data_IF_174896279377
#
_entry.id   IF_174896279377
#
_cell.length_a   1.000
_cell.length_b   1.000
_cell.length_c   1.000
_cell.angle_alpha   90.00
_cell.angle_beta   90.00
_cell.angle_gamma   90.00
#
_symmetry.space_group_name_H-M   'P 1'
#
loop_
_entity.id
_entity.type
_entity.pdbx_description
1 polymer ?
#
# COMPACT_ATOMS: atom_id res chain seq x y z
N UNK A 1 9.13 18.17 9.84
CA UNK A 1 9.21 16.64 9.08
C UNK A 1 10.68 16.78 8.29
N UNK A 2 11.27 15.48 8.20
CA UNK A 2 12.44 15.43 7.02
C UNK A 2 11.57 15.31 6.06
N UNK A 3 11.52 16.24 5.03
CA UNK A 3 10.35 16.51 3.55
C UNK A 3 11.19 15.29 2.13
N UNK A 4 12.18 14.94 2.39
CA UNK A 4 12.89 14.00 1.61
C UNK A 4 13.37 12.90 2.36
N UNK A 5 12.56 11.30 1.94
CA UNK A 5 13.10 10.33 2.38
C UNK A 5 14.92 10.13 2.49
N UNK A 6 15.67 10.18 1.41
CA UNK A 6 16.53 10.32 1.68
C UNK A 6 17.42 10.60 3.24
N UNK A 7 16.88 11.67 3.25
CA UNK A 7 17.10 12.39 4.67
C UNK A 7 16.52 11.14 6.11
N UNK A 8 16.02 10.38 5.45
CA UNK A 8 15.34 8.96 6.70
C UNK A 8 16.40 7.60 6.03
N UNK A 9 16.89 7.55 5.05
CA UNK A 9 17.90 6.66 4.66
C UNK A 9 19.21 6.54 5.25
N UNK A 10 19.48 5.17 5.30
CA UNK A 10 20.93 4.95 6.00
C UNK A 10 21.77 6.44 5.34
N UNK A 11 22.90 7.05 6.36
CA UNK A 11 23.50 7.87 6.08
C UNK A 11 22.68 9.18 6.10
N UNK A 12 21.56 9.37 5.74
CA UNK A 12 20.74 10.68 6.57
C UNK A 12 20.74 11.15 7.32
N UNK A 13 21.07 12.60 7.20
CA UNK A 13 20.58 13.25 8.04
C UNK A 13 19.42 13.34 9.34
N UNK A 14 18.50 12.58 8.98
CA UNK A 14 17.22 12.47 10.28
C UNK A 14 17.24 11.08 10.25
N UNK A 15 18.08 10.25 10.21
CA UNK A 15 18.24 8.52 10.24
C UNK A 15 18.25 8.48 11.71
N UNK A 16 19.30 8.79 12.15
CA UNK A 16 19.06 8.93 14.07
C UNK A 16 17.56 9.12 14.73
N UNK A 17 17.17 10.50 14.54
CA UNK A 17 15.99 10.86 15.02
C UNK A 17 15.06 9.94 14.82
N UNK A 18 14.63 9.62 13.42
CA UNK A 18 13.77 8.59 12.58
C UNK A 18 13.71 7.26 13.58
N UNK A 19 14.78 6.37 13.48
CA UNK A 19 15.24 5.43 14.29
C UNK A 19 14.42 5.55 16.25
N UNK A 20 14.66 6.45 16.29
CA UNK A 20 14.42 7.24 17.62
C UNK A 20 12.70 6.56 17.70
N UNK A 21 12.15 7.69 16.79
CA UNK A 21 10.77 7.75 16.51
C UNK A 21 10.35 6.34 16.32
N UNK A 22 10.96 5.71 15.72
CA UNK A 22 10.43 4.41 15.16
C UNK A 22 10.71 3.41 16.46
N UNK A 23 10.89 3.42 17.38
CA UNK A 23 11.39 2.97 18.48
C UNK A 23 10.18 3.09 19.67
N UNK A 24 9.35 4.18 19.65
CA UNK A 24 8.64 4.74 20.58
C UNK A 24 7.43 4.33 19.77
N UNK A 25 6.82 3.99 18.33
CA UNK A 25 6.17 3.04 18.08
C UNK A 25 5.29 4.68 17.48
N UNK A 26 6.08 5.80 16.90
CA UNK A 26 5.06 6.91 16.20
C UNK A 26 4.50 6.52 15.34
N UNK A 27 3.62 6.95 14.75
CA UNK A 27 2.17 5.96 13.48
C UNK A 27 3.03 6.51 12.37
N UNK A 28 3.34 7.57 12.01
CA UNK A 28 3.35 8.41 10.95
C UNK A 28 5.06 7.51 10.75
N UNK A 29 5.86 7.56 11.61
CA UNK A 29 7.23 7.30 11.50
C UNK A 29 7.29 5.64 10.89
N UNK A 30 6.08 5.18 11.45
CA UNK A 30 5.88 3.42 11.24
C UNK A 30 5.44 3.15 9.99
N UNK A 31 4.83 4.16 9.42
CA UNK A 31 4.30 3.77 8.16
C UNK A 31 5.24 4.23 6.95
N UNK A 32 6.14 4.89 7.30
CA UNK A 32 7.32 5.33 6.64
C UNK A 32 8.46 4.10 6.11
N UNK A 33 8.27 3.51 7.63
CA UNK A 33 9.50 2.37 7.23
C UNK A 33 8.32 1.36 6.90
N UNK A 34 7.31 0.88 6.87
CA UNK A 34 6.51 -0.18 5.97
C UNK A 34 6.77 0.13 4.92
N UNK A 35 6.41 1.45 4.01
CA UNK A 35 6.89 2.12 3.15
C UNK A 35 8.38 1.39 2.79
N UNK A 36 9.17 1.46 3.38
CA UNK A 36 10.36 1.26 2.98
C UNK A 36 11.05 0.40 2.67
N UNK A 37 10.55 -0.78 4.03
CA UNK A 37 10.27 -2.19 3.97
C UNK A 37 10.09 -3.02 2.46
N UNK A 38 8.28 -2.68 1.80
CA UNK A 38 7.60 -3.34 0.83
C UNK A 38 8.57 -2.22 -0.50
N UNK A 39 8.75 -1.03 -0.75
CA UNK A 39 9.66 -0.39 -1.53
C UNK A 39 10.89 -1.01 -2.19
N UNK A 40 11.77 -0.30 -1.12
CA UNK A 40 12.66 -0.69 -1.58
C UNK A 40 13.48 -2.01 -1.06
N UNK A 41 13.20 -2.52 0.41
CA UNK A 41 13.45 -4.10 1.00
C UNK A 41 13.00 -5.40 0.11
N UNK A 42 11.73 -4.71 -0.35
CA UNK A 42 10.76 -5.76 -1.05
C UNK A 42 10.38 -6.90 0.10
N UNK A 43 10.26 -6.39 1.73
CA UNK A 43 10.01 -7.69 2.11
C UNK A 43 8.32 -7.02 2.62
N UNK A 44 7.51 -7.26 2.43
CA UNK A 44 5.95 -7.20 2.17
C UNK A 44 5.41 -8.00 3.51
N UNK A 45 6.38 -9.18 3.80
CA UNK A 45 5.56 -9.94 5.26
C UNK A 45 5.86 -9.13 6.37
N UNK A 46 7.39 -8.89 6.17
CA UNK A 46 7.60 -7.78 7.45
C UNK A 46 6.71 -6.37 7.45
N UNK A 47 6.16 -5.75 6.14
CA UNK A 47 5.98 -4.76 6.38
C UNK A 47 4.44 -4.51 6.80
N UNK A 48 3.31 -6.06 6.46
CA UNK A 48 2.09 -6.47 6.52
C UNK A 48 1.97 -6.61 8.42
N UNK A 49 3.39 -7.33 9.02
CA UNK A 49 3.23 -7.94 10.27
C UNK A 49 3.52 -6.40 10.99
N UNK A 50 4.10 -5.43 10.87
CA UNK A 50 4.68 -4.02 11.54
C UNK A 50 3.05 -3.24 11.68
N UNK A 51 2.14 -3.33 10.33
CA UNK A 51 0.72 -3.09 10.67
C UNK A 51 -0.02 -3.72 11.02
N UNK A 52 -0.20 -4.80 11.41
CA UNK A 52 -1.17 -5.64 12.09
C UNK A 52 -1.63 -5.44 13.34
N UNK A 53 -0.54 -4.95 14.33
CA UNK A 53 -0.73 -3.98 15.60
C UNK A 53 -1.89 -2.84 15.17
N UNK A 54 -1.70 -2.38 14.12
CA UNK A 54 -1.91 -0.65 14.05
C UNK A 54 -3.71 -0.81 13.64
N UNK A 55 -4.37 -2.44 12.62
CA UNK A 55 -5.45 -2.33 12.14
C UNK A 55 -6.61 -2.80 13.08
N UNK A 56 -7.74 -2.09 13.29
CA UNK A 56 -8.38 -1.16 12.70
C UNK A 56 -8.47 0.25 12.97
N UNK A 57 -7.38 -0.03 14.24
CA UNK A 57 -6.78 1.53 15.08
C UNK A 57 -6.62 2.74 14.11
N UNK A 58 -5.51 2.27 13.10
CA UNK A 58 -5.70 3.57 12.62
C UNK A 58 -5.97 3.56 11.04
N UNK A 59 -6.36 4.07 10.40
CA UNK A 59 -7.60 4.34 9.21
C UNK A 59 -6.22 3.86 7.78
N UNK A 60 -4.91 4.78 8.18
CA UNK A 60 -4.21 4.92 6.97
C UNK A 60 -3.00 3.41 7.15
N UNK A 61 -2.87 2.89 8.07
CA UNK A 61 -2.20 1.93 7.99
C UNK A 61 -3.38 0.38 7.81
N UNK A 62 -4.55 0.59 7.93
CA UNK A 62 -5.58 0.35 7.80
C UNK A 62 -5.82 -1.07 6.30
N UNK A 63 -5.93 0.50 5.64
CA UNK A 63 -5.98 1.00 4.21
C UNK A 63 -4.93 0.01 3.93
N UNK A 64 -3.53 0.92 3.92
CA UNK A 64 -2.16 0.29 3.60
C UNK A 64 -2.29 -1.25 3.75
N UNK A 65 -2.26 -1.72 5.13
CA UNK A 65 -2.19 -3.41 5.03
C UNK A 65 -3.29 -3.87 3.90
N UNK A 66 -4.32 -3.40 3.97
CA UNK A 66 -5.89 -4.28 2.91
C UNK A 66 -4.83 -4.15 1.62
N UNK A 67 -4.24 -3.07 1.06
CA UNK A 67 -3.75 -2.99 -0.05
C UNK A 67 -2.47 -3.74 -0.46
N UNK A 68 -1.57 -4.09 0.67
CA UNK A 68 -0.14 -5.42 0.34
C UNK A 68 -0.44 -6.30 0.81
N UNK A 69 -1.70 -6.71 1.75
CA UNK A 69 -2.03 -8.38 1.35
C UNK A 69 -2.58 -8.57 0.08
N UNK A 70 -3.28 -7.45 -0.54
CA UNK A 70 -3.43 -7.68 -2.21
C UNK A 70 -2.02 -8.12 -3.10
N UNK A 71 -1.21 -7.49 -2.95
CA UNK A 71 -0.34 -7.62 -3.75
C UNK A 71 0.99 -8.50 -2.89
N UNK A 72 0.56 -9.52 -1.87
CA UNK A 72 1.06 -11.04 -1.05
C UNK A 72 -0.15 -11.61 -1.77
N UNK A 73 -1.01 -11.63 -2.57
CA UNK A 73 -1.82 -12.54 -3.28
C UNK A 73 -2.86 -13.45 -1.86
N UNK A 74 -2.70 -12.39 -0.85
CA UNK A 74 -3.88 -12.74 0.37
C UNK A 74 -4.96 -12.19 0.35
N UNK A 75 -5.74 -12.83 -0.65
CA UNK A 75 -7.67 -12.53 -0.56
C UNK A 75 -8.15 -12.38 0.60
N UNK A 76 -7.67 -13.44 1.22
CA UNK A 76 -8.77 -13.47 2.74
C UNK A 76 -8.58 -12.48 3.64
N UNK A 77 -6.79 -12.40 3.59
CA UNK A 77 -6.24 -11.29 4.55
C UNK A 77 -6.85 -9.24 4.23
N UNK A 78 -6.92 -9.62 2.85
CA UNK A 78 -6.64 -8.23 2.41
C UNK A 78 -8.60 -8.32 2.76
N UNK A 79 -9.43 -8.87 2.33
CA UNK A 79 -11.07 -8.85 2.52
C UNK A 79 -11.37 -8.39 4.24
N UNK A 80 -10.74 -9.06 5.01
CA UNK A 80 -10.77 -9.16 5.85
C UNK A 80 -10.13 -7.34 6.93
N UNK A 81 -9.33 -7.35 6.58
CA UNK A 81 -8.61 -5.78 6.13
C UNK A 81 -9.55 -4.37 5.82
N UNK A 82 -9.96 -5.01 4.71
CA UNK A 82 -10.94 -3.95 3.91
C UNK A 82 -12.58 -3.73 4.26
N UNK A 83 -12.74 -4.94 5.08
CA UNK A 83 -14.44 -5.37 5.84
C UNK A 83 -13.87 -4.42 7.13
N UNK A 84 -13.22 -4.46 7.90
CA UNK A 84 -12.26 -3.63 9.25
C UNK A 84 -12.59 -1.91 8.72
N UNK A 85 -11.78 -1.52 7.56
CA UNK A 85 -11.58 -0.55 7.11
C UNK A 85 -13.35 0.23 7.12
N UNK A 86 -14.59 -0.41 6.59
CA UNK A 86 -15.59 0.27 6.15
C UNK A 86 -16.26 -0.28 7.36
N UNK A 87 -16.42 -0.66 8.88
CA UNK A 87 -16.68 -0.83 9.59
C UNK A 87 -15.94 0.00 10.38
N UNK A 88 -14.79 0.21 10.77
CA UNK A 88 -13.92 1.24 11.85
C UNK A 88 -14.22 2.93 11.26
N UNK A 89 -14.04 3.20 9.75
CA UNK A 89 -13.57 4.29 9.35
C UNK A 89 -14.61 4.69 8.29
N UNK A 90 -14.38 4.33 7.24
CA UNK A 90 -15.31 4.96 6.05
C UNK A 90 -15.42 3.56 4.09
N UNK A 91 -16.45 4.14 4.18
CA UNK A 91 -16.72 3.43 2.55
C UNK A 91 -15.31 3.58 1.80
N UNK A 92 -15.27 2.14 1.41
CA UNK A 92 -14.27 2.54 0.24
C UNK A 92 -14.26 3.25 -1.17
N UNK A 93 -15.82 3.66 -1.37
CA UNK A 93 -16.32 4.35 -2.57
C UNK A 93 -16.29 5.45 -1.93
N UNK A 94 -15.71 6.30 -0.82
CA UNK A 94 -15.86 7.44 -0.54
C UNK A 94 -14.66 8.17 -1.05
N UNK A 95 -14.92 9.83 -1.30
CA UNK A 95 -13.91 10.87 -1.65
C UNK A 95 -13.00 10.78 -1.09
N UNK A 96 -13.22 10.55 0.47
CA UNK A 96 -11.90 10.62 0.97
C UNK A 96 -11.13 9.49 1.20
N UNK A 97 -11.08 7.79 0.41
CA UNK A 97 -10.76 7.28 0.57
C UNK A 97 -10.02 6.80 -0.66
N UNK A 98 -10.34 8.01 -1.80
CA UNK A 98 -9.68 8.13 -2.89
C UNK A 98 -8.45 9.48 -2.44
N UNK A 99 -8.83 10.13 -1.73
CA UNK A 99 -7.51 10.87 -1.51
C UNK A 99 -6.38 10.55 -0.59
N UNK A 100 -6.90 9.49 0.48
CA UNK A 100 -5.85 8.59 0.87
C UNK A 100 -5.13 7.57 -0.03
N UNK A 101 -5.55 6.76 -0.99
CA UNK A 101 -5.12 6.32 -1.89
C UNK A 101 -3.93 6.90 -2.75
N UNK A 102 -4.62 7.81 -3.23
CA UNK A 102 -3.55 9.13 -4.11
C UNK A 102 -2.28 9.34 -3.08
N UNK A 103 -2.57 9.66 -2.20
CA UNK A 103 -1.69 10.06 -0.88
C UNK A 103 -0.86 8.83 -0.61
N UNK A 104 -1.16 7.47 -0.28
CA UNK A 104 0.08 6.21 -0.54
C UNK A 104 0.80 5.89 -1.94
N UNK A 105 -0.27 6.23 -3.12
CA UNK A 105 0.81 6.03 -4.42
C UNK A 105 1.57 7.22 -4.34
N UNK A 106 1.50 8.17 -3.69
CA UNK A 106 2.37 9.39 -3.86
C UNK A 106 3.57 9.29 -2.97
N UNK A 107 3.31 8.72 -1.68
CA UNK A 107 4.26 8.29 -0.29
C UNK A 107 5.08 7.39 -1.32
N UNK A 108 5.05 6.14 -1.87
CA UNK A 108 5.69 5.36 -2.57
C UNK A 108 6.41 5.84 -3.58
N UNK A 109 6.09 6.25 -4.26
CA UNK A 109 6.46 7.19 -5.35
C UNK A 109 7.70 7.76 -4.97
N UNK A 110 8.29 8.04 -3.92
CA UNK A 110 9.08 9.05 -3.42
C UNK A 110 10.53 8.26 -3.10
N UNK A 111 9.99 6.72 -2.94
CA UNK A 111 11.28 5.97 -2.52
C UNK A 111 12.16 5.33 -3.93
N UNK A 112 11.82 5.88 -5.17
CA UNK A 112 12.02 6.21 -6.54
C UNK A 112 11.91 3.90 -6.35
N UNK A 113 10.67 3.55 -6.78
CA UNK A 113 10.62 2.26 -6.86
C UNK A 113 10.96 2.11 -8.40
N UNK A 114 11.72 1.06 -8.53
CA UNK A 114 12.16 0.49 -10.18
C UNK A 114 10.99 0.41 -10.76
N UNK A 115 10.84 1.40 -11.69
CA UNK A 115 9.08 1.68 -12.41
C UNK A 115 9.76 0.55 -14.00
N UNK A 116 9.16 -1.27 -13.45
CA UNK A 116 9.49 -1.95 -14.38
C UNK A 116 7.96 -2.51 -14.77
N UNK A 117 7.72 -2.70 -15.88
CA UNK A 117 6.40 -3.36 -17.00
C UNK A 117 6.24 -4.78 -16.62
N UNK A 118 5.70 -4.99 -15.54
CA UNK A 118 5.75 -6.45 -15.33
C UNK A 118 4.11 -6.56 -14.48
N UNK A 119 3.46 -6.88 -15.80
CA UNK A 119 2.47 -7.24 -14.90
C UNK A 119 2.42 -8.22 -13.74
N UNK A 120 1.89 -7.53 -12.72
CA UNK A 120 2.08 -8.61 -11.91
C UNK A 120 1.51 -9.92 -11.15
N UNK A 121 1.84 -11.07 -11.74
CA UNK A 121 1.09 -12.44 -11.84
C UNK A 121 0.28 -13.08 -10.54
N UNK A 122 0.76 -11.80 -9.12
CA UNK A 122 0.44 -12.43 -8.27
C UNK A 122 -0.62 -11.24 -7.50
N UNK A 123 -1.06 -10.46 -8.35
CA UNK A 123 -2.21 -9.66 -7.49
C UNK A 123 -3.54 -10.32 -7.76
N UNK A 124 -3.69 -10.31 -6.56
CA UNK A 124 -5.19 -10.87 -6.46
C UNK A 124 -6.25 -9.89 -5.42
N UNK A 125 -7.00 -9.55 -6.31
CA UNK A 125 -8.27 -8.66 -5.30
C UNK A 125 -9.49 -9.14 -4.95
N UNK A 126 -9.84 -9.29 -3.58
CA UNK A 126 -10.64 -9.89 -3.11
C UNK A 126 -12.02 -10.06 -3.72
N UNK A 127 -12.61 -10.97 -4.18
CA UNK A 127 -13.75 -11.39 -4.92
C UNK A 127 -14.88 -12.45 -3.95
N UNK A 128 -15.49 -11.65 -3.24
CA UNK A 128 -15.90 -12.76 -2.20
C UNK A 128 -17.67 -11.96 -2.14
N UNK A 129 -18.23 -12.27 -0.73
CA UNK A 129 -19.79 -11.92 -0.95
C UNK A 129 -20.14 -10.09 -0.45
N UNK A 130 -18.73 -10.01 0.29
CA UNK A 130 -18.95 -8.14 0.93
C UNK A 130 -17.51 -7.32 0.19
N UNK A 131 -16.72 -8.10 -0.24
CA UNK A 131 -15.12 -6.99 -1.01
C UNK A 131 -15.59 -8.12 -2.15
N UNK A 132 -15.77 -7.25 -3.81
CA UNK A 132 -15.67 -7.29 -4.71
C UNK A 132 -14.50 -6.66 -5.62
N UNK A 133 -14.46 -7.25 -6.97
CA UNK A 133 -13.69 -6.86 -7.87
C UNK A 133 -14.65 -5.54 -8.57
N UNK A 134 -14.46 -4.42 -8.64
CA UNK A 134 -15.52 -3.38 -9.19
C UNK A 134 -15.99 -4.07 -10.75
N UNK A 135 -17.27 -3.91 -10.93
CA UNK A 135 -17.25 -4.09 -12.06
C UNK A 135 -17.04 -3.20 -13.26
N UNK A 136 -16.95 -1.83 -13.22
CA UNK A 136 -16.35 -0.90 -13.93
C UNK A 136 -14.63 -0.96 -13.78
N UNK A 137 -14.22 -1.96 -13.40
CA UNK A 137 -12.93 -1.84 -12.89
C UNK A 137 -11.84 -1.92 -14.64
N UNK A 138 -12.57 -2.48 -15.45
CA UNK A 138 -12.05 -2.42 -17.14
C UNK A 138 -12.24 -1.57 -17.63
N UNK A 139 -13.60 -0.74 -17.73
CA UNK A 139 -14.12 0.02 -18.41
C UNK A 139 -13.77 1.61 -17.96
N UNK A 140 -12.43 1.58 -17.22
CA UNK A 140 -11.85 3.06 -17.04
C UNK A 140 -10.70 2.74 -17.46
N UNK A 141 -9.99 3.91 -18.23
CA UNK A 141 -8.72 4.11 -18.32
C UNK A 141 -7.48 4.32 -17.35
N UNK A 142 -7.24 4.29 -16.54
CA UNK A 142 -6.35 4.26 -15.02
C UNK A 142 -5.48 5.59 -15.53
N UNK A 143 -5.18 5.98 -16.26
CA UNK A 143 -4.28 7.21 -16.79
C UNK A 143 -5.44 8.24 -17.63
N UNK A 144 -6.61 7.85 -17.56
CA UNK A 144 -7.57 9.35 -17.84
C UNK A 144 -8.42 9.14 -16.71
N UNK A 145 -8.84 8.41 -16.08
CA UNK A 145 -10.40 8.36 -15.52
C UNK A 145 -10.21 7.78 -13.68
N UNK A 146 -8.84 8.33 -13.43
CA UNK A 146 -8.42 8.13 -11.75
C UNK A 146 -9.67 8.71 -10.86
N UNK A 147 -10.98 9.57 -11.45
CA UNK A 147 -11.59 9.85 -10.35
C UNK A 147 -13.08 8.77 -10.29
N UNK A 148 -13.00 7.89 -10.67
CA UNK A 148 -14.02 6.53 -10.19
C UNK A 148 -13.35 6.15 -8.60
N UNK A 149 -14.70 6.88 -7.67
CA UNK A 149 -14.15 5.65 -6.58
C UNK A 149 -14.58 4.30 -6.53
N UNK A 150 -15.69 3.94 -7.27
CA UNK A 150 -15.87 2.69 -7.17
C UNK A 150 -14.36 1.86 -7.45
N UNK A 151 -13.80 2.16 -8.54
CA UNK A 151 -12.82 1.43 -9.17
C UNK A 151 -11.14 1.69 -8.19
N UNK A 152 -11.31 2.70 -7.31
CA UNK A 152 -9.95 3.65 -7.24
C UNK A 152 -8.85 2.85 -6.16
N UNK A 153 -10.07 1.87 -5.27
CA UNK A 153 -9.12 0.77 -4.22
C UNK A 153 -8.77 -0.24 -5.13
N UNK A 154 -9.08 -0.87 -6.15
CA UNK A 154 -8.58 -1.80 -6.96
C UNK A 154 -7.36 -1.55 -7.72
N UNK A 155 -7.61 0.19 -8.16
CA UNK A 155 -6.39 0.64 -9.35
C UNK A 155 -5.55 1.09 -8.45
N UNK A 156 -5.81 1.53 -7.19
CA UNK A 156 -4.13 2.15 -6.54
C UNK A 156 -3.72 0.85 -5.90
N UNK A 157 -3.90 -0.72 -4.96
CA UNK A 157 -3.77 -2.06 -5.06
C UNK A 157 -2.85 -2.04 -6.23
N UNK A 158 -3.57 -2.02 -7.22
CA UNK A 158 -2.57 -2.58 -8.71
C UNK A 158 -1.29 -2.05 -8.94
N UNK A 159 -1.62 -0.60 -9.17
CA UNK A 159 -0.29 0.53 -9.32
C UNK A 159 0.98 0.43 -7.69
N UNK A 160 0.29 0.14 -6.54
CA UNK A 160 1.42 -0.23 -5.50
C UNK A 160 2.00 -1.58 -6.06
N UNK A 161 1.18 -2.59 -5.97
CA UNK A 161 1.81 -4.14 -6.67
C UNK A 161 2.63 -3.72 -7.79
N UNK A 162 2.65 -2.88 -9.07
CA UNK A 162 3.59 -2.45 -9.78
C UNK A 162 4.76 -1.84 -9.80
N UNK A 163 4.65 -0.67 -8.24
CA UNK A 163 5.68 0.38 -7.63
C UNK A 163 6.52 -1.31 -6.90
N UNK A 164 5.73 -1.72 -6.12
CA UNK A 164 6.43 -3.18 -4.89
C UNK A 164 7.04 -4.00 -5.32
N UNK A 165 6.16 -4.63 -6.67
CA UNK A 165 6.69 -6.03 -6.78
C UNK A 165 8.08 -6.12 -7.92
N UNK A 166 8.23 -5.36 -8.80
CA UNK A 166 8.77 -5.25 -10.09
C UNK A 166 9.33 -6.54 -10.63
N UNK A 167 9.97 -6.73 -12.24
CA UNK A 167 9.73 -7.93 -12.66
C UNK A 167 10.33 -9.17 -11.68
N UNK A 168 9.52 -10.25 -11.86
CA UNK A 168 9.85 -11.43 -11.18
C UNK A 168 11.00 -11.70 -11.12
N UNK A 169 11.84 -11.71 -10.35
CA UNK A 169 13.03 -12.49 -9.97
C UNK A 169 12.71 -14.22 -11.00
N UNK A 170 14.00 -13.73 -12.08
CA UNK A 170 13.88 -15.06 -13.15
C UNK A 170 15.44 -15.77 -12.24
N UNK A 171 15.09 -16.16 -10.96
CA UNK A 171 16.18 -17.61 -11.31
C UNK A 171 15.64 -18.78 -11.17
N UNK A 172 15.89 -19.80 -11.71
CA UNK A 172 17.11 -20.00 -11.91
C UNK A 172 17.76 -20.60 -13.55
N UNK A 173 19.00 -20.28 -13.38
CA UNK A 173 19.91 -21.27 -14.39
C UNK A 173 20.97 -21.70 -13.06
#
# INVERSE_FOLDING_TARGET
MCHDPNDIFIGGRCRSFFEKCLNVGNIDVVLFEILHLASRHRDLEAAVALLEQNVPIDVESTLTYGVLNVCLGDEVKASEAFQQFIQHHDHLHSERVRQMCNELEWKLSWYHPEQMDTYANTLKYPNDKVIKEPDCAYDHDPFFDRFCNACNVFWTARNVCRMILGPSMMLPI
#
